data_IF_356019908043
#
_entry.id   IF_356019908043
#
_cell.length_a   1.000
_cell.length_b   1.000
_cell.length_c   1.000
_cell.angle_alpha   90.00
_cell.angle_beta   90.00
_cell.angle_gamma   90.00
#
_symmetry.space_group_name_H-M   'P 1'
#
loop_
_entity.id
_entity.type
_entity.pdbx_description
1 polymer ?
#
# COMPACT_ATOMS: atom_id res chain seq x y z
N UNK A 1 9.83 14.23 -0.86
CA UNK A 1 10.33 13.03 0.35
C UNK A 1 11.96 13.30 -0.01
N UNK A 2 12.99 13.12 1.36
CA UNK A 2 14.27 12.70 1.56
C UNK A 2 14.55 11.34 0.39
N UNK A 3 15.51 10.93 0.06
CA UNK A 3 16.17 10.02 -0.86
C UNK A 3 16.06 8.70 0.34
N UNK A 4 16.57 9.26 1.71
CA UNK A 4 16.62 7.95 2.40
C UNK A 4 15.01 7.40 3.10
N UNK A 5 13.89 8.02 2.81
CA UNK A 5 12.76 7.99 2.86
C UNK A 5 12.74 6.49 1.67
N UNK A 6 12.78 6.84 0.21
CA UNK A 6 12.55 6.58 -1.00
C UNK A 6 13.24 5.14 -0.84
N UNK A 7 14.73 4.82 -0.25
CA UNK A 7 15.43 3.62 -0.28
C UNK A 7 14.55 2.69 0.65
N UNK A 8 14.25 3.70 2.11
CA UNK A 8 13.80 2.64 3.10
C UNK A 8 12.14 2.23 2.68
N UNK A 9 11.41 2.97 1.85
CA UNK A 9 10.31 2.17 1.23
C UNK A 9 10.48 1.60 0.38
N UNK A 10 11.31 1.43 -0.19
CA UNK A 10 11.98 0.79 -1.57
C UNK A 10 12.51 -0.47 -0.92
N UNK A 11 12.47 -0.70 0.05
CA UNK A 11 13.57 -1.67 0.88
C UNK A 11 12.23 -2.76 1.75
N UNK A 12 11.50 -2.34 2.25
CA UNK A 12 10.19 -2.64 3.32
C UNK A 12 9.05 -3.48 2.40
N UNK A 13 8.87 -2.74 1.47
CA UNK A 13 7.94 -2.90 0.11
C UNK A 13 7.73 -4.65 0.19
N UNK A 14 8.43 -5.31 0.03
CA UNK A 14 8.04 -7.04 -0.08
C UNK A 14 7.33 -7.19 1.72
N UNK A 15 7.91 -6.92 2.83
CA UNK A 15 7.17 -6.86 3.89
C UNK A 15 5.60 -6.39 4.25
N UNK A 16 5.64 -5.35 3.60
CA UNK A 16 4.29 -4.02 3.09
C UNK A 16 3.56 -5.12 2.59
N UNK A 17 3.60 -6.08 1.28
CA UNK A 17 3.28 -6.85 0.93
C UNK A 17 2.63 -8.17 1.58
N UNK A 18 3.76 -8.57 2.83
CA UNK A 18 3.17 -9.51 3.73
C UNK A 18 2.41 -9.05 4.38
N UNK A 19 2.35 -7.40 5.28
CA UNK A 19 1.35 -7.06 5.83
C UNK A 19 0.06 -6.76 5.41
N UNK A 20 0.04 -6.61 4.16
CA UNK A 20 -1.23 -6.75 3.29
C UNK A 20 -1.94 -7.75 3.55
N UNK A 21 -1.24 -8.53 3.06
CA UNK A 21 -1.89 -10.27 3.27
C UNK A 21 -2.55 -11.04 4.56
N UNK A 22 -1.92 -10.12 5.97
CA UNK A 22 -2.22 -10.66 7.09
C UNK A 22 -3.44 -10.28 7.24
N UNK A 23 -4.28 -11.21 8.16
CA UNK A 23 -5.44 -11.21 8.86
C UNK A 23 -6.07 -9.70 9.24
N UNK A 24 -7.08 -9.01 9.30
CA UNK A 24 -7.16 -7.81 9.47
C UNK A 24 -7.10 -7.36 11.34
N UNK A 25 -7.20 -8.57 12.26
CA UNK A 25 -6.91 -8.18 13.33
C UNK A 25 -5.67 -8.11 13.61
N UNK A 26 -4.29 -9.14 12.96
CA UNK A 26 -3.36 -8.90 13.14
C UNK A 26 -2.48 -7.30 12.38
N UNK A 27 -3.06 -6.96 11.31
CA UNK A 27 -2.97 -5.96 10.67
C UNK A 27 -3.17 -4.79 11.80
N UNK A 28 -4.66 -4.47 12.79
CA UNK A 28 -4.98 -3.92 13.62
C UNK A 28 -3.78 -3.25 14.76
N UNK A 29 -3.16 -4.94 15.14
CA UNK A 29 -1.79 -5.13 16.22
C UNK A 29 -0.69 -4.49 16.14
N UNK A 30 -0.61 -5.13 14.61
CA UNK A 30 1.01 -4.41 13.85
C UNK A 30 0.74 -3.06 13.73
N UNK A 31 -0.27 -2.75 13.19
CA UNK A 31 0.03 -1.44 12.28
C UNK A 31 0.79 0.02 13.75
N UNK A 32 0.27 0.14 15.12
CA UNK A 32 0.55 0.92 16.16
C UNK A 32 2.11 1.08 16.29
N UNK A 33 2.65 0.10 15.80
CA UNK A 33 4.64 -0.48 16.11
C UNK A 33 5.49 0.29 14.51
N UNK A 34 4.74 0.14 13.38
CA UNK A 34 4.91 0.84 11.97
C UNK A 34 5.73 2.42 12.23
N UNK A 35 6.48 2.48 11.34
CA UNK A 35 6.54 4.03 11.58
C UNK A 35 5.56 4.71 10.79
N UNK A 36 5.78 6.47 10.68
CA UNK A 36 5.06 7.15 9.76
C UNK A 36 5.49 7.48 8.51
N UNK A 37 6.26 6.57 7.59
CA UNK A 37 6.24 6.68 6.36
C UNK A 37 5.50 4.97 6.01
N UNK A 38 5.30 3.72 6.61
CA UNK A 38 5.10 2.54 6.30
C UNK A 38 3.39 3.07 6.58
N UNK A 39 3.35 3.36 7.42
CA UNK A 39 1.40 4.01 7.84
C UNK A 39 0.96 4.57 6.65
N UNK A 40 1.88 5.49 6.48
CA UNK A 40 1.23 6.51 4.77
C UNK A 40 1.45 4.93 3.85
N UNK A 41 2.25 4.53 3.74
CA UNK A 41 2.06 3.81 2.41
C UNK A 41 1.14 3.13 2.78
N UNK A 42 0.56 2.02 3.63
CA UNK A 42 -0.21 1.32 3.84
C UNK A 42 -1.74 1.99 3.49
N UNK A 43 -1.93 3.19 3.65
CA UNK A 43 -2.97 4.28 3.64
C UNK A 43 -3.32 4.60 2.66
N UNK A 44 -1.89 4.74 1.70
CA UNK A 44 -2.04 4.96 0.20
C UNK A 44 -2.79 3.24 -0.49
N UNK A 45 -1.64 2.51 0.06
CA UNK A 45 -2.30 1.43 -0.70
C UNK A 45 -3.74 1.16 -0.05
N UNK A 46 -4.06 1.19 0.76
CA UNK A 46 -5.80 0.92 1.18
C UNK A 46 -6.66 1.90 0.44
N UNK A 47 -6.15 2.96 -0.23
CA UNK A 47 -7.51 3.97 -0.46
C UNK A 47 -7.81 3.71 -2.17
N UNK A 48 -6.43 3.03 -2.74
CA UNK A 48 -6.38 2.80 -3.98
C UNK A 48 -6.84 0.87 -4.38
N UNK A 49 -7.25 0.33 -3.21
CA UNK A 49 -7.58 -1.23 -3.24
C UNK A 49 -8.63 -1.84 -3.99
N UNK A 50 -9.10 -2.14 -5.06
CA UNK A 50 -10.00 -2.33 -6.24
C UNK A 50 -10.52 -1.70 -6.94
N UNK A 51 -9.68 -0.39 -6.77
CA UNK A 51 -9.86 0.83 -7.82
C UNK A 51 -8.46 1.56 -8.40
N UNK A 52 -8.87 1.70 -9.86
CA UNK A 52 -8.07 2.81 -10.15
C UNK A 52 -7.89 3.69 -10.05
N UNK A 53 -7.04 4.54 -9.18
CA UNK A 53 -7.10 5.99 -8.95
C UNK A 53 -5.65 6.67 -9.28
N UNK A 54 -6.14 8.07 -9.68
CA UNK A 54 -5.04 9.36 -9.45
C UNK A 54 -4.41 9.57 -8.72
N UNK A 55 -3.35 10.18 -9.18
CA UNK A 55 -2.09 10.16 -7.70
C UNK A 55 -3.03 11.29 -6.66
N UNK A 56 -4.10 12.99 -7.40
CA UNK A 56 -5.03 13.66 -6.56
C UNK A 56 -6.27 12.74 -5.75
N UNK A 57 -6.91 11.56 -7.00
CA UNK A 57 -7.87 10.67 -6.22
C UNK A 57 -7.62 10.31 -4.29
N UNK A 58 -5.77 9.85 -4.59
CA UNK A 58 -5.65 9.23 -3.62
C UNK A 58 -5.23 10.35 -2.20
N UNK A 59 -4.65 11.33 -2.95
CA UNK A 59 -4.45 12.75 -2.51
C UNK A 59 -5.17 13.05 -1.26
N UNK A 60 -7.01 13.28 -2.08
CA UNK A 60 -7.99 13.51 -1.58
C UNK A 60 -8.65 13.14 -0.62
N UNK A 61 -8.47 11.23 -0.82
CA UNK A 61 -8.32 10.07 0.10
C UNK A 61 -7.78 10.31 1.33
N UNK A 62 -6.75 10.49 1.26
CA UNK A 62 -5.68 10.36 2.50
C UNK A 62 -5.26 11.10 2.98
N UNK A 63 -5.28 12.68 2.49
CA UNK A 63 -4.71 13.49 2.71
C UNK A 63 -3.03 14.04 2.81
N UNK A 64 -2.96 12.67 1.92
CA UNK A 64 -1.40 12.94 1.61
C UNK A 64 -1.31 13.82 0.16
N UNK A 65 -0.25 14.74 -0.15
CA UNK A 65 0.24 15.54 -0.88
C UNK A 65 0.35 14.69 -2.21
N UNK A 66 -0.02 14.99 -3.24
CA UNK A 66 0.05 13.98 -4.71
C UNK A 66 1.38 13.67 -4.96
N UNK A 67 2.22 14.97 -4.80
CA UNK A 67 3.71 14.48 -5.10
C UNK A 67 4.25 13.41 -4.35
N UNK A 68 3.89 13.56 -3.04
CA UNK A 68 4.15 12.21 -1.98
C UNK A 68 3.82 10.63 -2.10
N UNK A 69 2.26 10.99 -2.97
CA UNK A 69 2.01 9.98 -3.13
C UNK A 69 2.35 9.17 -4.23
N UNK A 70 2.89 10.24 -5.58
CA UNK A 70 3.53 9.73 -6.78
C UNK A 70 4.68 8.98 -5.99
N UNK A 71 5.87 9.48 -5.04
CA UNK A 71 6.96 8.99 -4.78
C UNK A 71 6.84 8.19 -3.54
N UNK A 72 5.55 7.81 -3.44
CA UNK A 72 5.23 6.61 -2.21
C UNK A 72 5.27 5.40 -3.45
N UNK A 73 4.06 5.25 -4.53
CA UNK A 73 3.97 4.40 -5.32
C UNK A 73 5.08 4.00 -6.16
N UNK A 74 5.99 4.86 -6.11
CA UNK A 74 7.11 4.70 -7.24
C UNK A 74 8.61 3.83 -6.23
N UNK A 75 8.57 4.35 -5.09
CA UNK A 75 9.46 3.36 -4.75
C UNK A 75 8.92 2.16 -4.07
N UNK A 76 7.54 1.52 -3.70
CA UNK A 76 6.97 0.75 -3.83
C UNK A 76 6.85 -0.17 -4.80
N UNK A 77 6.90 0.29 -6.28
CA UNK A 77 7.00 -0.40 -6.98
C UNK A 77 8.49 -0.78 -7.25
N UNK A 78 8.75 -0.04 -7.10
CA UNK A 78 10.81 -0.20 -7.76
C UNK A 78 11.22 -1.51 -6.62
N UNK A 79 10.32 -1.60 -5.57
CA UNK A 79 10.67 -2.53 -4.17
C UNK A 79 9.91 -3.72 -4.64
N UNK A 80 9.17 -3.96 -5.85
CA UNK A 80 8.76 -4.73 -6.02
C UNK A 80 7.45 -5.58 -5.83
N UNK A 81 6.67 -4.25 -5.07
CA UNK A 81 5.13 -4.39 -4.83
C UNK A 81 4.74 -4.35 -6.12
N UNK A 82 3.71 -5.44 -6.42
CA UNK A 82 2.66 -5.56 -7.81
C UNK A 82 1.74 -4.89 -7.90
N UNK A 83 2.14 -3.53 -8.22
CA UNK A 83 1.04 -2.57 -8.32
C UNK A 83 0.75 -2.22 -10.05
N UNK A 84 -0.74 -2.16 -9.79
CA UNK A 84 -0.79 -2.07 -11.59
C UNK A 84 -1.29 -0.56 -12.24
N UNK A 85 -0.93 0.06 -13.03
CA UNK A 85 -0.87 1.12 -13.51
C UNK A 85 -1.94 1.16 -15.32
N UNK A 86 -2.77 1.96 -15.33
CA UNK A 86 -3.16 2.08 -17.14
C UNK A 86 -2.75 3.13 -17.44
N UNK A 87 -3.24 3.07 -18.36
CA UNK A 87 -3.06 4.15 -19.88
C UNK A 87 -3.19 5.32 -19.31
N UNK A 88 -4.20 5.70 -18.79
CA UNK A 88 -4.89 7.41 -17.91
C UNK A 88 -3.73 7.38 -16.88
N UNK A 89 -2.66 6.86 -16.36
CA UNK A 89 -1.90 7.10 -15.50
C UNK A 89 -2.69 6.80 -14.00
N UNK A 90 -3.74 6.12 -14.19
CA UNK A 90 -4.02 5.69 -12.59
C UNK A 90 -3.32 4.23 -12.13
N UNK A 91 -3.56 4.04 -10.76
CA UNK A 91 -3.01 3.35 -9.79
C UNK A 91 -3.78 2.78 -9.71
N UNK A 92 -4.15 1.23 -9.09
CA UNK A 92 -4.55 0.05 -8.20
C UNK A 92 -3.88 -0.37 -7.35
N UNK A 93 -3.90 -1.17 -6.16
CA UNK A 93 -3.49 -1.92 -5.16
C UNK A 93 -3.77 -3.11 -5.40
N UNK A 94 -3.00 -4.39 -5.59
CA UNK A 94 -3.75 -5.76 -5.05
C UNK A 94 -4.61 -5.56 -4.25
N UNK A 95 -5.54 -6.60 -4.41
CA UNK A 95 -6.46 -6.41 -2.98
C UNK A 95 -6.27 -7.56 -1.59
N UNK A 96 -5.50 -7.03 -0.69
CA UNK A 96 -4.68 -7.48 0.53
C UNK A 96 -5.77 -8.05 0.79
N UNK A 97 -5.79 -8.81 1.90
CA UNK A 97 -6.79 -9.88 2.99
C UNK A 97 -6.98 -10.70 2.12
N UNK A 98 -6.32 -12.07 2.16
CA UNK A 98 -6.89 -13.24 1.79
C UNK A 98 -8.24 -14.18 2.83
N UNK A 99 -9.13 -13.93 1.85
CA UNK A 99 -10.53 -14.21 2.50
C UNK A 99 -10.34 -15.59 2.87
N UNK A 100 -9.94 -16.21 4.00
CA UNK A 100 -9.86 -17.76 4.72
C UNK A 100 -10.99 -18.33 4.33
N UNK A 101 -10.77 -19.46 3.37
CA UNK A 101 -12.04 -19.92 3.15
C UNK A 101 -11.87 -21.00 4.10
N UNK A 102 -13.02 -21.27 4.93
CA UNK A 102 -12.97 -21.86 6.21
C UNK A 102 -13.75 -23.22 5.40
N UNK A 103 -12.39 -24.40 5.35
CA UNK A 103 -12.75 -25.51 5.30
C UNK A 103 -13.48 -25.99 6.53
N UNK A 104 -14.90 -26.61 6.09
CA UNK A 104 -15.64 -27.02 7.10
C UNK A 104 -15.22 -28.10 7.05
N UNK A 105 -14.91 -28.70 7.94
CA UNK A 105 -14.31 -30.16 8.47
C UNK A 105 -15.80 -30.62 8.71
N UNK A 106 -16.05 -31.69 7.92
CA UNK A 106 -17.19 -32.54 7.62
C UNK A 106 -16.78 -33.71 8.41
#
# INVERSE_FOLDING_TARGET
>A
MDKVTADKLTEIAPSLAAFLELHPDEQKWLYPLLGRAEQRAILILEAMQGAYLSYEEISAKTGTHASTVRQTLYALSSGGLNLKSNKSGKWQSPKGGRSRKLLRME
#
